data_IF_855597720676
#
_entry.id   IF_855597720676
#
_cell.length_a   1.000
_cell.length_b   1.000
_cell.length_c   1.000
_cell.angle_alpha   90.00
_cell.angle_beta   90.00
_cell.angle_gamma   90.00
#
_symmetry.space_group_name_H-M   'P 1'
#
loop_
_entity.id
_entity.type
_entity.pdbx_description
1 polymer ?
#
# COMPACT_ATOMS: atom_id res chain seq x y z
N UNK A 1 -64.01 -34.45 -3.50
CA UNK A 1 -62.45 -34.96 -3.34
C UNK A 1 -61.94 -34.08 -4.50
N UNK A 2 -60.93 -33.24 -4.14
CA UNK A 2 -60.38 -32.15 -5.75
C UNK A 2 -59.07 -31.94 -5.20
N UNK A 3 -58.20 -32.59 -5.94
CA UNK A 3 -56.57 -32.36 -5.85
C UNK A 3 -55.54 -31.34 -5.84
N UNK A 4 -55.16 -30.54 -5.45
CA UNK A 4 -54.59 -29.15 -6.14
C UNK A 4 -53.44 -29.84 -6.88
N UNK A 5 -52.79 -29.17 -7.97
CA UNK A 5 -51.63 -29.32 -8.69
C UNK A 5 -51.55 -27.18 -9.10
N UNK A 6 -50.11 -27.32 -9.17
CA UNK A 6 -49.62 -25.70 -9.06
C UNK A 6 -49.18 -25.53 -10.32
N UNK A 7 -49.36 -23.68 -10.97
CA UNK A 7 -49.00 -23.75 -11.81
C UNK A 7 -47.79 -22.87 -11.98
N UNK A 8 -46.67 -23.32 -12.74
CA UNK A 8 -45.40 -22.64 -13.74
C UNK A 8 -45.95 -21.34 -14.43
N UNK A 9 -45.75 -19.84 -13.86
CA UNK A 9 -45.56 -18.80 -14.28
C UNK A 9 -44.74 -18.37 -15.09
N UNK A 10 -44.38 -18.43 -16.31
CA UNK A 10 -43.22 -17.46 -17.33
C UNK A 10 -43.82 -16.32 -17.54
N UNK A 11 -42.04 -14.89 -17.40
CA UNK A 11 -42.88 -13.67 -17.82
C UNK A 11 -42.08 -13.57 -19.35
N UNK A 12 -42.74 -12.76 -20.10
CA UNK A 12 -41.74 -12.74 -21.12
C UNK A 12 -41.49 -11.04 -21.18
N UNK A 13 -40.33 -10.28 -22.52
CA UNK A 13 -40.38 -9.13 -22.17
C UNK A 13 -40.91 -8.10 -22.95
N UNK A 14 -40.75 -7.08 -22.10
CA UNK A 14 -41.58 -5.72 -22.68
C UNK A 14 -40.36 -4.62 -22.90
N UNK A 15 -40.76 -3.93 -24.63
CA UNK A 15 -39.99 -3.33 -25.11
C UNK A 15 -39.92 -1.84 -24.88
N UNK A 16 -38.83 -1.09 -24.71
CA UNK A 16 -38.72 0.51 -24.97
C UNK A 16 -39.80 1.20 -25.81
N UNK A 17 -39.85 2.47 -25.13
CA UNK A 17 -39.91 3.70 -25.99
C UNK A 17 -40.34 5.10 -25.65
N UNK A 18 -39.52 6.00 -25.29
CA UNK A 18 -39.64 7.36 -25.52
C UNK A 18 -38.76 8.41 -25.70
N UNK A 19 -38.76 9.23 -26.27
CA UNK A 19 -37.85 9.96 -27.07
C UNK A 19 -37.92 11.82 -25.52
N UNK A 20 -36.78 11.82 -24.99
CA UNK A 20 -37.34 13.39 -25.27
C UNK A 20 -35.90 14.77 -25.86
N UNK A 21 -36.41 16.02 -25.92
CA UNK A 21 -35.77 16.55 -26.86
C UNK A 21 -34.65 17.06 -26.48
N UNK A 22 -33.68 17.14 -27.31
CA UNK A 22 -32.61 18.69 -26.94
C UNK A 22 -33.20 19.81 -27.32
N UNK A 23 -33.09 20.49 -26.34
CA UNK A 23 -33.18 21.82 -27.03
C UNK A 23 -32.27 23.26 -25.87
N UNK A 24 -31.05 23.59 -26.80
CA UNK A 24 -30.18 24.72 -26.76
C UNK A 24 -30.89 25.55 -25.72
N UNK A 25 -30.05 25.86 -24.84
CA UNK A 25 -30.11 27.37 -23.79
C UNK A 25 -28.44 28.22 -24.01
N UNK A 26 -27.77 29.00 -24.40
CA UNK A 26 -26.45 29.75 -24.55
C UNK A 26 -27.04 30.82 -23.24
N UNK A 27 -26.41 30.94 -22.49
CA UNK A 27 -26.01 31.76 -22.03
C UNK A 27 -25.36 32.11 -20.51
N UNK A 28 -24.45 33.38 -20.47
CA UNK A 28 -23.61 33.77 -19.21
C UNK A 28 -22.62 32.70 -18.94
N UNK A 29 -21.22 33.69 -19.75
CA UNK A 29 -19.81 32.73 -19.01
C UNK A 29 -19.93 33.97 -17.53
N UNK A 30 -19.22 32.93 -16.89
CA UNK A 30 -18.72 33.24 -15.35
C UNK A 30 -17.63 32.28 -15.23
N UNK A 31 -16.86 33.12 -15.55
CA UNK A 31 -14.88 32.59 -15.16
C UNK A 31 -15.04 31.59 -13.84
N UNK A 32 -15.41 31.15 -13.74
CA UNK A 32 -15.07 30.79 -12.20
C UNK A 32 -14.86 29.18 -11.77
N UNK A 33 -13.77 28.85 -12.89
CA UNK A 33 -13.44 27.27 -12.18
C UNK A 33 -11.95 27.45 -11.24
N UNK A 34 -11.62 26.56 -10.93
CA UNK A 34 -11.08 26.49 -9.77
C UNK A 34 -9.29 26.48 -9.89
N UNK A 35 -8.24 27.47 -9.34
CA UNK A 35 -7.38 27.13 -9.19
C UNK A 35 -6.69 25.66 -8.83
N UNK A 36 -5.72 25.33 -9.74
CA UNK A 36 -4.53 24.54 -9.51
C UNK A 36 -4.32 23.68 -8.44
N UNK A 37 -5.14 23.55 -7.63
CA UNK A 37 -5.34 22.68 -6.53
C UNK A 37 -5.96 21.09 -6.09
N UNK A 38 -5.36 20.01 -7.58
CA UNK A 38 -5.47 19.21 -7.42
C UNK A 38 -4.00 18.35 -7.73
N UNK A 39 -2.96 19.10 -7.04
CA UNK A 39 -1.83 18.26 -6.79
C UNK A 39 -2.30 17.60 -5.69
N UNK A 40 -2.48 15.87 -6.05
CA UNK A 40 -3.14 14.71 -5.65
C UNK A 40 -1.96 14.99 -4.26
N UNK A 41 -2.71 15.50 -3.04
CA UNK A 41 -1.23 15.29 -1.86
C UNK A 41 -1.38 13.81 -1.83
N UNK A 42 -0.47 13.09 -2.06
CA UNK A 42 0.10 11.75 -1.79
C UNK A 42 0.42 11.76 -0.23
N UNK A 43 -0.31 11.35 0.22
CA UNK A 43 -0.81 10.80 1.89
C UNK A 43 0.94 10.81 2.05
N UNK A 44 1.00 11.44 2.92
CA UNK A 44 2.64 11.73 3.55
C UNK A 44 2.30 11.37 5.30
N UNK A 45 2.54 9.42 5.55
CA UNK A 45 2.77 8.94 6.92
C UNK A 45 4.11 8.90 7.38
N UNK A 46 4.34 9.12 8.78
CA UNK A 46 5.57 9.69 9.23
C UNK A 46 5.73 8.32 9.96
N UNK A 47 6.92 7.82 10.76
CA UNK A 47 7.41 7.50 11.09
C UNK A 47 8.56 7.31 11.77
N UNK A 48 8.82 6.17 12.59
CA UNK A 48 10.07 6.14 13.77
C UNK A 48 10.69 4.61 14.41
N UNK A 49 11.46 5.12 14.51
CA UNK A 49 12.22 3.61 15.13
C UNK A 49 11.53 3.68 16.81
N UNK A 50 11.67 2.62 17.23
CA UNK A 50 10.97 2.36 18.77
C UNK A 50 11.58 3.53 19.83
N UNK A 51 13.06 4.00 19.69
CA UNK A 51 14.01 4.57 20.35
C UNK A 51 13.56 5.96 19.94
N UNK A 52 12.98 6.40 18.60
CA UNK A 52 12.46 7.65 18.41
C UNK A 52 13.85 8.30 17.67
N UNK A 53 15.17 7.62 17.95
CA UNK A 53 16.00 8.40 17.26
C UNK A 53 16.49 7.81 15.68
N UNK A 54 15.69 7.59 15.25
CA UNK A 54 15.54 7.48 13.62
C UNK A 54 14.22 7.87 13.43
N UNK A 55 13.90 9.12 12.34
CA UNK A 55 12.41 9.36 12.14
C UNK A 55 12.54 9.74 10.42
N UNK A 56 11.41 9.19 9.89
CA UNK A 56 11.26 9.25 8.27
C UNK A 56 9.82 9.33 7.95
N UNK A 57 9.77 9.62 6.91
CA UNK A 57 8.16 9.47 6.08
C UNK A 57 8.02 8.79 5.28
N UNK A 58 7.05 8.18 4.57
CA UNK A 58 6.56 7.74 3.21
C UNK A 58 5.87 8.44 2.78
N UNK A 59 5.76 8.69 1.17
CA UNK A 59 4.76 9.10 0.77
C UNK A 59 3.82 8.11 -0.93
N UNK A 60 2.52 8.36 -0.79
CA UNK A 60 1.42 7.83 -1.78
C UNK A 60 1.60 6.18 -1.16
N UNK A 61 1.17 5.50 -2.09
CA UNK A 61 0.15 4.23 -2.03
C UNK A 61 2.00 3.53 -2.38
N UNK A 62 1.67 2.64 -1.39
CA UNK A 62 2.92 1.46 -1.66
C UNK A 62 2.29 0.68 -2.64
N UNK A 63 3.53 0.19 -3.76
CA UNK A 63 3.57 -0.84 -5.00
C UNK A 63 2.54 -2.21 -4.62
N UNK A 64 2.08 -2.26 -3.38
CA UNK A 64 3.23 -3.94 -2.56
C UNK A 64 2.51 -4.12 -0.84
N UNK A 65 1.88 -5.14 -0.49
CA UNK A 65 1.76 -5.59 0.89
C UNK A 65 1.48 -6.83 1.28
N UNK A 66 1.99 -8.17 1.91
CA UNK A 66 1.85 -9.63 2.25
C UNK A 66 3.24 -10.40 2.96
N UNK A 67 3.25 -11.22 3.22
CA UNK A 67 4.16 -12.03 4.15
C UNK A 67 5.25 -12.52 3.05
N UNK A 68 6.60 -12.30 3.84
CA UNK A 68 7.43 -12.88 3.85
C UNK A 68 7.78 -14.35 4.64
N UNK A 69 8.15 -15.85 4.38
CA UNK A 69 8.27 -16.67 5.23
C UNK A 69 9.46 -17.61 5.09
N UNK A 70 10.83 -16.48 4.73
CA UNK A 70 12.05 -17.13 4.71
C UNK A 70 12.70 -16.85 6.04
N UNK A 71 13.61 -18.17 6.12
CA UNK A 71 14.34 -18.07 7.21
C UNK A 71 14.61 -16.93 7.91
N UNK A 72 15.59 -16.12 7.09
CA UNK A 72 15.84 -14.45 7.59
C UNK A 72 14.83 -13.52 7.66
N UNK A 73 13.71 -13.93 7.87
CA UNK A 73 12.52 -12.95 7.93
C UNK A 73 11.64 -14.09 8.89
N UNK A 74 11.72 -14.92 9.07
CA UNK A 74 11.35 -15.76 10.89
C UNK A 74 12.28 -15.09 11.50
N UNK A 75 13.55 -15.28 11.54
CA UNK A 75 14.49 -14.65 12.56
C UNK A 75 14.49 -13.42 13.02
N UNK A 76 13.87 -12.21 12.10
CA UNK A 76 13.84 -11.33 12.13
C UNK A 76 12.74 -10.64 13.11
N UNK A 77 11.45 -11.28 12.70
CA UNK A 77 10.48 -11.27 13.25
C UNK A 77 10.30 -11.95 14.37
N UNK A 78 10.76 -12.79 14.99
CA UNK A 78 10.45 -13.40 16.10
C UNK A 78 9.16 -14.59 15.73
N UNK A 79 8.76 -14.39 14.48
CA UNK A 79 7.59 -15.25 14.22
C UNK A 79 7.68 -16.39 12.80
N UNK A 80 6.49 -16.99 12.73
CA UNK A 80 6.36 -17.59 11.17
C UNK A 80 6.76 -17.31 9.91
N UNK A 81 6.96 -15.64 9.79
CA UNK A 81 6.93 -15.05 8.72
C UNK A 81 8.00 -13.28 8.91
N UNK A 82 7.81 -12.71 8.07
CA UNK A 82 8.33 -11.28 8.64
C UNK A 82 6.89 -10.83 7.27
N UNK A 83 6.03 -9.99 8.11
CA UNK A 83 4.94 -9.49 7.01
C UNK A 83 6.17 -8.30 5.64
N UNK A 84 5.86 -8.63 4.49
CA UNK A 84 6.49 -7.88 3.73
C UNK A 84 6.18 -8.34 2.12
N UNK A 85 5.80 -7.63 0.96
CA UNK A 85 5.56 -8.49 0.14
C UNK A 85 5.12 -7.22 -1.46
N UNK A 86 4.02 -7.55 -2.19
CA UNK A 86 3.61 -6.91 -3.47
C UNK A 86 2.55 -6.99 -3.42
N UNK A 87 1.25 -5.66 -4.75
CA UNK A 87 0.07 -5.50 -4.78
C UNK A 87 -0.92 -5.97 -4.02
N UNK A 88 -1.94 -4.85 -3.96
CA UNK A 88 -3.26 -5.28 -2.71
C UNK A 88 -4.35 -4.77 -3.66
N UNK A 89 -5.08 -5.61 -4.34
CA UNK A 89 -6.68 -5.80 -5.23
C UNK A 89 -6.94 -4.15 -4.94
N UNK A 90 -7.56 -3.28 -5.91
CA UNK A 90 -7.87 -2.17 -5.69
C UNK A 90 -8.97 -1.68 -4.97
N UNK A 91 -10.10 -2.60 -4.23
CA UNK A 91 -10.86 -2.65 -3.24
C UNK A 91 -10.52 -2.60 -1.72
N UNK A 92 -9.26 -3.08 -1.64
CA UNK A 92 -8.88 -3.41 0.03
C UNK A 92 -7.81 -2.52 0.54
N UNK A 93 -7.61 -1.27 0.14
CA UNK A 93 -6.72 -0.32 0.37
C UNK A 93 -6.61 0.00 1.87
N UNK A 94 -7.83 0.01 3.33
CA UNK A 94 -8.35 0.42 3.96
C UNK A 94 -7.79 -0.76 5.23
N UNK A 95 -7.82 -1.85 5.25
CA UNK A 95 -7.99 -3.31 5.98
C UNK A 95 -7.09 -3.65 5.76
N UNK A 96 -6.31 -3.55 4.63
CA UNK A 96 -4.64 -4.48 4.53
C UNK A 96 -3.54 -3.91 5.83
N UNK A 97 -3.63 -2.66 6.04
CA UNK A 97 -2.61 -2.02 6.76
C UNK A 97 -2.60 -2.38 8.42
N UNK A 98 -3.50 -2.75 9.30
CA UNK A 98 -3.30 -2.86 10.75
C UNK A 98 -3.00 -4.43 10.72
N UNK A 99 -3.02 -5.44 9.62
CA UNK A 99 -2.97 -6.50 9.84
C UNK A 99 -1.01 -6.76 8.92
N UNK A 100 -0.59 -5.99 8.55
CA UNK A 100 0.30 -5.76 7.61
C UNK A 100 2.00 -5.12 8.06
N UNK A 101 3.12 -6.16 8.64
CA UNK A 101 3.87 -4.97 9.54
C UNK A 101 5.04 -5.02 7.90
N UNK A 102 4.94 -5.19 6.89
CA UNK A 102 5.75 -4.10 5.93
C UNK A 102 4.79 -3.96 4.67
N UNK A 103 5.26 -2.68 3.85
CA UNK A 103 5.07 -2.61 2.64
C UNK A 103 6.22 -2.22 1.72
N UNK A 104 6.05 -2.40 0.14
CA UNK A 104 6.56 -1.93 -0.61
C UNK A 104 6.67 -0.72 -1.49
N UNK A 105 7.97 0.51 -1.50
CA UNK A 105 7.89 1.63 -1.99
C UNK A 105 8.76 1.63 -2.79
N UNK A 106 8.86 2.59 -3.73
CA UNK A 106 10.06 3.42 -4.53
C UNK A 106 10.80 4.04 -3.25
N UNK A 107 12.44 3.63 -3.52
CA UNK A 107 12.91 4.43 -2.97
C UNK A 107 13.02 6.05 -3.03
N UNK A 108 12.57 6.34 -3.85
CA UNK A 108 12.23 8.11 -3.79
C UNK A 108 11.23 8.93 -3.16
N UNK A 109 10.51 7.44 -2.52
CA UNK A 109 9.12 8.00 -1.94
C UNK A 109 9.41 7.82 0.35
N UNK A 110 10.71 7.53 0.27
CA UNK A 110 10.94 7.35 1.88
C UNK A 110 12.15 8.25 2.09
N UNK A 111 11.71 9.19 2.65
CA UNK A 111 12.51 10.07 3.48
C UNK A 111 13.04 9.96 4.94
N UNK A 112 14.66 9.88 5.09
CA UNK A 112 14.92 10.06 6.25
C UNK A 112 15.22 11.72 6.51
N UNK A 113 14.22 11.45 7.71
CA UNK A 113 13.99 13.62 8.17
C UNK A 113 15.50 13.38 9.84
N UNK A 114 15.75 12.35 10.45
CA UNK A 114 16.13 12.29 12.16
C UNK A 114 17.18 11.37 11.66
N UNK A 115 18.16 10.99 12.44
CA UNK A 115 19.12 10.10 13.01
C UNK A 115 19.87 8.95 11.67
N UNK A 116 20.23 9.46 10.54
CA UNK A 116 20.63 8.71 9.75
C UNK A 116 22.15 8.16 9.70
N UNK A 117 22.62 8.51 10.79
CA UNK A 117 23.95 8.07 11.37
C UNK A 117 23.59 7.13 12.22
N UNK A 118 22.34 6.64 12.51
CA UNK A 118 21.84 5.48 13.61
C UNK A 118 21.51 4.19 12.77
N UNK A 119 21.47 4.81 11.14
CA UNK A 119 20.91 3.49 10.17
C UNK A 119 21.70 2.76 10.11
N UNK A 120 22.61 1.69 10.55
CA UNK A 120 23.17 0.57 9.94
C UNK A 120 22.66 -0.61 9.29
N UNK A 121 23.48 -1.55 8.18
CA UNK A 121 23.21 -2.17 7.29
C UNK A 121 23.61 -3.89 7.36
N UNK A 122 22.80 -4.47 7.30
CA UNK A 122 23.02 -6.20 7.47
C UNK A 122 23.29 -6.66 6.08
N UNK A 123 24.09 -7.32 5.71
CA UNK A 123 23.82 -7.74 3.79
C UNK A 123 23.41 -9.31 3.99
N UNK A 124 22.61 -9.51 3.22
CA UNK A 124 22.14 -11.32 2.96
C UNK A 124 22.35 -11.48 1.74
N UNK A 125 23.95 -12.20 1.71
CA UNK A 125 24.23 -12.61 -0.01
C UNK A 125 23.42 -14.29 0.22
N UNK A 126 23.03 -15.00 1.05
CA UNK A 126 22.48 -16.13 0.86
C UNK A 126 21.11 -16.08 0.77
N UNK A 127 19.89 -16.22 -0.43
CA UNK A 127 18.96 -16.10 -0.32
C UNK A 127 18.78 -16.21 -1.69
N UNK A 128 17.26 -16.76 -2.37
CA UNK A 128 16.68 -17.29 -2.95
C UNK A 128 16.78 -16.38 -4.25
N UNK A 129 17.14 -15.07 -4.37
CA UNK A 129 17.15 -14.46 -5.58
C UNK A 129 18.32 -13.81 -6.33
N UNK A 130 19.63 -14.85 -5.66
CA UNK A 130 21.10 -14.59 -6.19
C UNK A 130 21.33 -13.09 -5.81
N UNK A 131 20.77 -12.42 -5.57
CA UNK A 131 21.24 -10.51 -5.40
C UNK A 131 20.86 -10.76 -3.75
N UNK A 132 21.89 -9.45 -3.48
CA UNK A 132 22.06 -9.35 -1.90
C UNK A 132 20.43 -8.55 -1.56
N UNK A 133 20.57 -8.44 -0.07
CA UNK A 133 19.74 -7.81 0.44
C UNK A 133 19.98 -7.51 1.54
N UNK A 134 19.76 -5.80 1.54
CA UNK A 134 20.69 -5.15 2.74
C UNK A 134 18.95 -4.38 3.53
N UNK A 135 19.30 -5.55 4.80
CA UNK A 135 18.33 -4.87 6.09
C UNK A 135 19.20 -3.51 6.63
N UNK A 136 18.09 -2.39 6.42
CA UNK A 136 18.16 -1.61 7.32
C UNK A 136 17.77 -1.40 8.76
N UNK A 137 18.82 -1.14 9.24
CA UNK A 137 18.13 -1.05 11.00
C UNK A 137 18.50 0.06 11.71
N UNK A 138 18.07 0.69 13.12
CA UNK A 138 18.66 1.15 13.79
C UNK A 138 19.45 0.73 14.82
N UNK A 139 20.49 1.33 14.75
CA UNK A 139 21.84 0.99 16.04
C UNK A 139 21.15 0.70 17.02
N UNK A 140 20.44 2.23 17.95
CA UNK A 140 19.85 2.16 19.14
C UNK A 140 19.35 1.18 19.71
N UNK A 141 18.27 0.64 18.64
CA UNK A 141 17.11 0.36 19.37
C UNK A 141 17.04 -1.68 18.70
N UNK A 142 17.78 -1.69 17.66
CA UNK A 142 17.61 -2.78 16.85
C UNK A 142 16.45 -2.84 15.82
N UNK A 143 15.72 -2.44 16.15
CA UNK A 143 14.26 -1.97 15.16
C UNK A 143 14.76 -1.82 13.58
N UNK A 144 14.90 -2.64 12.52
CA UNK A 144 14.53 -3.03 11.43
C UNK A 144 13.61 -2.14 10.92
N UNK A 145 14.43 -1.11 10.21
CA UNK A 145 13.37 0.08 9.43
C UNK A 145 12.67 -0.43 7.82
N UNK A 146 13.81 -0.72 7.03
CA UNK A 146 13.41 -1.22 5.87
C UNK A 146 14.02 -2.25 5.48
N UNK A 147 14.11 -3.07 4.36
CA UNK A 147 14.65 -4.05 3.44
C UNK A 147 14.84 -3.55 2.22
N UNK A 148 16.05 -3.63 1.57
CA UNK A 148 16.14 -3.14 0.21
C UNK A 148 17.03 -4.26 -0.35
N UNK A 149 16.04 -4.94 -1.23
CA UNK A 149 16.32 -6.01 -2.18
C UNK A 149 17.07 -5.35 -3.39
N UNK A 150 18.12 -5.87 -3.72
CA UNK A 150 19.35 -5.39 -4.79
C UNK A 150 18.83 -6.08 -5.99
N UNK A 151 18.24 -7.48 -6.20
CA UNK A 151 17.66 -7.72 -7.60
C UNK A 151 16.73 -6.47 -8.09
N UNK A 152 16.48 -5.42 -7.57
CA UNK A 152 16.08 -4.40 -8.26
C UNK A 152 16.90 -3.06 -8.01
N UNK A 153 18.24 -3.15 -7.95
CA UNK A 153 19.37 -2.03 -7.80
C UNK A 153 18.95 -1.16 -6.79
N UNK A 154 18.55 -1.41 -5.47
CA UNK A 154 17.85 -0.50 -4.54
C UNK A 154 16.48 0.34 -4.96
N UNK A 155 16.14 0.32 -6.16
CA UNK A 155 15.29 1.21 -6.67
C UNK A 155 13.38 0.94 -5.24
N UNK A 156 13.89 0.23 -4.62
CA UNK A 156 12.55 0.22 -3.93
C UNK A 156 13.08 -0.25 -2.35
N UNK A 157 12.07 0.27 -1.53
CA UNK A 157 12.62 -0.29 -0.21
C UNK A 157 11.21 -0.67 0.60
N UNK A 158 11.14 -2.01 1.24
CA UNK A 158 10.35 -2.69 2.25
C UNK A 158 10.05 -1.75 3.77
N UNK A 159 9.70 -1.14 3.61
CA UNK A 159 9.30 -0.39 4.93
C UNK A 159 8.15 -1.03 6.02
N UNK A 160 8.79 -1.45 7.13
CA UNK A 160 8.14 -1.24 8.17
C UNK A 160 6.86 -0.58 8.72
N UNK A 161 5.74 -1.19 8.13
CA UNK A 161 4.36 -0.37 8.65
C UNK A 161 4.01 -0.38 9.94
N UNK A 162 4.37 -1.47 10.50
CA UNK A 162 4.61 -0.61 12.40
C UNK A 162 5.45 -0.05 13.07
N UNK A 163 5.93 0.82 12.12
CA UNK A 163 7.13 1.70 12.55
C UNK A 163 6.32 3.10 12.15
N UNK A 164 5.04 3.15 11.24
CA UNK A 164 4.42 4.53 10.88
C UNK A 164 3.39 4.51 12.16
N UNK A 165 3.09 5.70 12.05
CA UNK A 165 2.11 6.08 12.58
C UNK A 165 0.69 5.53 11.79
N UNK A 166 -0.36 4.60 12.90
CA UNK A 166 -1.52 3.90 12.63
C UNK A 166 -1.16 3.02 11.72
N UNK A 167 -0.10 2.05 11.67
CA UNK A 167 -0.07 0.75 11.05
C UNK A 167 0.33 -0.06 11.81
#
# INVERSE_FOLDING_TARGET
MRVMSTKTQKRSKVRFVSRIRRRFIVDAIHHFELPLLLVTMAEVVKGSCLCEGVKFTVQGTPDAIFICYCSHCKKNAGAPGQIASLKPPSDFQDLILTISQSAKFKCENVHVLEGSEHINTWILKDNLSGCEKHKKFCSRCGCTLWTIPMKHSGSHWIVRTALLENG
#
